data_IF_076851281068
#
_entry.id   IF_076851281068
#
_cell.length_a   1.000
_cell.length_b   1.000
_cell.length_c   1.000
_cell.angle_alpha   90.00
_cell.angle_beta   90.00
_cell.angle_gamma   90.00
#
_symmetry.space_group_name_H-M   'P 1'
#
loop_
_entity.id
_entity.type
_entity.pdbx_description
1 polymer ?
#
# COMPACT_ATOMS: atom_id res chain seq x y z
N UNK A 1 -8.69 -15.27 8.03
CA UNK A 1 -9.63 -14.25 7.34
C UNK A 1 -10.71 -15.77 6.79
N UNK A 2 -10.76 -16.71 6.01
CA UNK A 2 -11.75 -17.54 5.49
C UNK A 2 -12.26 -18.30 6.93
N UNK A 3 -11.01 -19.06 7.91
CA UNK A 3 -11.28 -19.90 8.60
C UNK A 3 -12.68 -18.51 9.59
N UNK A 4 -12.75 -17.37 9.78
CA UNK A 4 -13.00 -16.58 11.14
C UNK A 4 -14.05 -16.03 10.46
N UNK A 5 -14.70 -15.45 9.11
CA UNK A 5 -15.36 -14.65 8.58
C UNK A 5 -15.97 -15.16 6.98
N UNK A 6 -15.44 -15.94 6.97
CA UNK A 6 -15.55 -16.66 5.16
C UNK A 6 -17.04 -17.42 5.75
N UNK A 7 -18.11 -17.47 4.54
CA UNK A 7 -19.12 -18.33 4.03
C UNK A 7 -18.17 -19.59 3.64
N UNK A 8 -17.77 -19.26 2.32
CA UNK A 8 -16.78 -20.02 1.49
C UNK A 8 -15.62 -20.99 1.80
N UNK A 9 -15.26 -22.17 2.04
CA UNK A 9 -14.11 -22.42 1.85
C UNK A 9 -13.12 -22.21 1.12
N UNK A 10 -11.56 -22.75 1.50
CA UNK A 10 -10.46 -22.57 0.34
C UNK A 10 -10.25 -23.05 -1.05
N UNK A 11 -10.88 -23.81 -1.19
CA UNK A 11 -11.99 -24.67 -2.35
C UNK A 11 -12.62 -23.64 -3.15
N UNK A 12 -13.37 -23.01 -2.96
CA UNK A 12 -14.31 -22.28 -3.08
C UNK A 12 -13.52 -20.73 -3.38
N UNK A 13 -12.70 -20.29 -2.63
CA UNK A 13 -12.17 -18.84 -2.52
C UNK A 13 -10.65 -18.70 -3.32
N UNK A 14 -10.79 -19.64 -3.69
CA UNK A 14 -9.00 -19.96 -4.66
C UNK A 14 -9.30 -20.99 -6.28
N UNK A 15 -10.60 -21.03 -6.57
CA UNK A 15 -11.20 -21.67 -7.53
C UNK A 15 -10.62 -20.87 -8.35
N UNK A 16 -11.14 -19.66 -8.94
CA UNK A 16 -10.90 -18.45 -10.15
C UNK A 16 -9.16 -18.45 -10.09
N UNK A 17 -8.66 -17.74 -9.30
CA UNK A 17 -7.15 -17.49 -9.01
C UNK A 17 -6.37 -18.95 -9.87
N UNK A 18 -6.90 -20.16 -9.24
CA UNK A 18 -6.18 -21.39 -9.40
C UNK A 18 -6.64 -21.76 -11.20
N UNK A 19 -7.90 -21.06 -11.89
CA UNK A 19 -8.43 -21.80 -13.29
C UNK A 19 -7.35 -20.21 -13.95
N UNK A 20 -7.10 -19.23 -13.14
CA UNK A 20 -6.71 -17.96 -14.49
C UNK A 20 -4.92 -18.02 -14.35
N UNK A 21 -4.36 -18.77 -13.24
CA UNK A 21 -2.62 -19.40 -13.24
C UNK A 21 -2.69 -20.50 -14.10
N UNK A 22 -4.00 -21.90 -14.57
CA UNK A 22 -3.61 -22.96 -15.01
C UNK A 22 -4.22 -22.57 -16.39
N UNK A 23 -4.88 -22.22 -16.62
CA UNK A 23 -5.58 -21.24 -18.08
C UNK A 23 -5.12 -20.55 -18.67
N UNK A 24 -4.57 -19.85 -17.79
CA UNK A 24 -4.14 -18.53 -18.53
C UNK A 24 -4.86 -17.60 -18.48
N UNK A 25 -4.18 -16.18 -18.72
CA UNK A 25 -4.90 -14.82 -18.84
C UNK A 25 -4.10 -13.45 -19.83
N UNK A 26 -5.14 -13.05 -20.65
CA UNK A 26 -4.65 -12.01 -21.79
C UNK A 26 -4.01 -10.67 -20.90
N UNK A 27 -2.44 -10.82 -21.01
CA UNK A 27 -1.56 -9.82 -20.53
C UNK A 27 -1.94 -8.40 -20.87
N UNK A 28 -2.46 -7.66 -19.94
CA UNK A 28 -3.01 -6.40 -19.68
C UNK A 28 -1.51 -5.39 -20.13
N UNK A 29 -1.57 -3.83 -20.82
CA UNK A 29 -0.46 -3.14 -21.09
C UNK A 29 0.09 -2.70 -20.11
N UNK A 30 -0.66 -2.23 -18.88
CA UNK A 30 0.40 -2.37 -17.76
C UNK A 30 1.22 -3.20 -17.07
N UNK A 31 0.75 -4.68 -17.46
CA UNK A 31 1.43 -6.14 -16.82
C UNK A 31 2.73 -5.99 -17.68
N UNK A 32 1.99 -5.37 -19.36
CA UNK A 32 3.32 -5.81 -20.74
C UNK A 32 4.46 -5.02 -20.03
N UNK A 33 4.23 -3.78 -19.72
CA UNK A 33 4.94 -2.81 -19.65
C UNK A 33 5.46 -2.57 -18.15
N UNK A 34 5.05 -3.37 -17.11
CA UNK A 34 5.92 -3.93 -16.11
C UNK A 34 6.80 -4.89 -16.51
N UNK A 35 6.50 -5.93 -16.54
CA UNK A 35 7.35 -7.09 -17.21
C UNK A 35 8.43 -6.79 -18.49
N UNK A 36 8.12 -5.44 -19.13
CA UNK A 36 9.52 -5.20 -19.85
C UNK A 36 10.44 -4.39 -19.04
N UNK A 37 9.40 -3.24 -18.36
CA UNK A 37 10.45 -2.39 -17.67
C UNK A 37 11.72 -3.36 -16.54
N UNK A 38 11.38 -4.50 -16.16
CA UNK A 38 12.08 -5.03 -15.61
C UNK A 38 12.56 -6.06 -15.92
N UNK A 39 12.94 -6.16 -17.57
CA UNK A 39 13.09 -7.67 -18.03
C UNK A 39 14.65 -7.85 -17.82
N UNK A 40 15.42 -6.61 -17.55
CA UNK A 40 16.64 -7.40 -17.37
C UNK A 40 17.15 -8.42 -15.90
N UNK A 41 16.35 -8.02 -15.08
CA UNK A 41 15.90 -8.36 -13.68
C UNK A 41 15.37 -9.91 -13.77
N UNK A 42 14.24 -9.60 -14.63
CA UNK A 42 13.88 -10.90 -14.37
C UNK A 42 14.08 -12.17 -15.32
N UNK A 43 14.93 -11.85 -16.51
CA UNK A 43 16.15 -12.74 -17.24
C UNK A 43 17.20 -13.36 -16.79
N UNK A 44 17.64 -13.08 -15.86
CA UNK A 44 18.48 -13.21 -14.56
C UNK A 44 17.72 -14.60 -13.92
N UNK A 45 16.41 -14.76 -13.47
CA UNK A 45 16.59 -16.12 -12.79
C UNK A 45 15.69 -17.01 -13.79
N UNK A 46 15.92 -17.88 -14.00
CA UNK A 46 15.82 -19.06 -14.62
C UNK A 46 14.19 -19.56 -14.92
N UNK A 47 13.33 -19.44 -13.57
CA UNK A 47 12.05 -19.64 -13.41
C UNK A 47 11.19 -18.41 -13.85
N UNK A 48 11.77 -16.77 -13.37
CA UNK A 48 11.29 -15.81 -13.85
C UNK A 48 11.26 -16.02 -15.51
N UNK A 49 12.73 -16.19 -16.41
CA UNK A 49 12.26 -16.11 -17.63
C UNK A 49 11.55 -16.95 -18.40
N UNK A 50 11.42 -18.48 -17.51
CA UNK A 50 10.67 -19.39 -17.85
C UNK A 50 8.71 -18.90 -18.60
N UNK A 51 8.40 -18.11 -16.75
CA UNK A 51 7.01 -17.78 -16.88
C UNK A 51 6.92 -16.67 -17.48
N UNK A 52 7.36 -15.70 -17.04
CA UNK A 52 7.19 -13.99 -17.54
C UNK A 52 8.11 -13.93 -18.87
N UNK A 53 8.84 -14.44 -19.49
CA UNK A 53 9.83 -14.42 -21.09
C UNK A 53 9.61 -15.74 -21.88
N UNK A 54 8.73 -16.82 -22.07
CA UNK A 54 8.60 -18.28 -22.78
C UNK A 54 8.77 -17.73 -24.27
N UNK A 55 8.84 -16.81 -24.52
CA UNK A 55 9.52 -16.24 -26.02
C UNK A 55 10.79 -15.93 -26.09
N UNK A 56 11.38 -15.96 -24.98
CA UNK A 56 12.71 -14.89 -25.06
C UNK A 56 12.77 -13.61 -24.91
N UNK A 57 11.51 -12.93 -24.31
CA UNK A 57 11.06 -11.65 -24.20
C UNK A 57 10.24 -11.31 -23.39
N UNK A 58 10.03 -10.12 -23.06
CA UNK A 58 8.57 -9.60 -22.48
C UNK A 58 7.34 -10.26 -23.13
N UNK A 59 6.56 -10.09 -22.86
CA UNK A 59 5.33 -10.31 -23.20
C UNK A 59 4.49 -9.42 -23.76
N UNK A 60 3.81 -9.17 -24.87
CA UNK A 60 2.92 -8.39 -25.40
C UNK A 60 1.21 -8.00 -25.09
N UNK A 61 1.26 -7.08 -25.20
CA UNK A 61 -0.34 -7.02 -24.52
C UNK A 61 -0.93 -7.82 -25.52
N UNK A 62 -2.14 -8.32 -24.71
CA UNK A 62 -2.90 -9.90 -25.39
C UNK A 62 -2.03 -11.00 -25.69
N UNK A 63 -0.80 -11.70 -25.33
CA UNK A 63 -0.29 -12.47 -25.21
C UNK A 63 -1.01 -13.10 -23.83
N UNK A 64 -0.89 -14.91 -23.78
CA UNK A 64 -1.34 -15.48 -23.13
C UNK A 64 -0.26 -15.58 -22.06
N UNK A 65 -0.68 -15.22 -20.28
CA UNK A 65 0.49 -16.13 -19.27
C UNK A 65 -0.06 -16.57 -18.86
N UNK A 66 0.64 -17.79 -18.42
CA UNK A 66 0.10 -19.11 -17.92
C UNK A 66 1.22 -19.14 -16.76
N UNK A 67 0.87 -19.67 -15.54
CA UNK A 67 1.80 -20.08 -14.48
C UNK A 67 1.21 -21.56 -13.58
N UNK A 68 1.12 -22.09 -14.42
CA UNK A 68 0.65 -23.74 -14.22
C UNK A 68 1.13 -24.40 -12.51
N UNK A 69 2.20 -23.84 -12.39
CA UNK A 69 2.86 -24.34 -11.21
C UNK A 69 2.54 -23.32 -9.79
N UNK A 70 2.19 -22.57 -10.24
CA UNK A 70 1.53 -21.50 -8.93
C UNK A 70 0.01 -21.69 -8.53
N UNK A 71 -0.86 -22.81 -10.08
CA UNK A 71 -1.67 -23.78 -10.20
C UNK A 71 -1.99 -24.93 -9.16
N UNK A 72 -0.97 -25.54 -9.41
CA UNK A 72 -0.62 -26.43 -8.50
C UNK A 72 -0.24 -26.33 -7.03
N UNK A 73 0.35 -25.19 -6.66
CA UNK A 73 0.71 -24.81 -5.34
C UNK A 73 -0.72 -24.28 -4.59
N UNK A 74 -1.35 -23.58 -5.62
CA UNK A 74 -2.60 -23.05 -4.93
C UNK A 74 -3.69 -24.31 -4.53
N UNK A 75 -4.05 -25.23 -5.81
CA UNK A 75 -4.79 -26.15 -5.62
C UNK A 75 -4.15 -27.07 -4.32
N UNK A 76 -2.45 -27.07 -3.70
CA UNK A 76 -2.14 -27.64 -2.57
C UNK A 76 -3.25 -27.06 -1.53
N UNK A 77 -2.57 -25.51 -1.42
CA UNK A 77 -3.48 -25.01 0.17
C UNK A 77 -4.84 -25.05 -0.26
N UNK A 78 -5.61 -24.73 -1.49
CA UNK A 78 -6.97 -25.43 -1.57
C UNK A 78 -7.18 -26.66 -0.98
N UNK A 79 -6.55 -27.48 -0.92
CA UNK A 79 -7.09 -28.94 -0.61
C UNK A 79 -6.39 -29.00 0.67
N UNK A 80 -5.49 -28.75 1.47
CA UNK A 80 -4.55 -28.86 3.12
C UNK A 80 -4.51 -27.53 3.59
N UNK A 81 -5.09 -26.69 3.27
CA UNK A 81 -5.28 -25.28 3.76
C UNK A 81 -3.68 -24.81 3.97
N UNK A 82 -3.91 -23.79 4.99
CA UNK A 82 -2.57 -22.78 5.13
C UNK A 82 -1.48 -23.66 5.52
N UNK A 83 -1.53 -24.98 6.19
CA UNK A 83 -0.36 -25.55 6.56
C UNK A 83 0.20 -26.45 5.49
N UNK A 84 -0.29 -26.33 4.54
CA UNK A 84 0.25 -26.79 2.86
C UNK A 84 1.87 -25.69 2.83
N UNK A 85 1.40 -24.76 2.92
CA UNK A 85 3.02 -23.68 3.03
C UNK A 85 3.49 -23.69 3.74
N UNK A 86 3.38 -23.67 4.93
CA UNK A 86 4.09 -23.48 6.00
C UNK A 86 4.61 -24.10 6.91
N UNK A 87 4.11 -26.03 6.81
CA UNK A 87 4.53 -27.06 7.00
C UNK A 87 4.50 -28.04 6.10
N UNK A 88 3.76 -28.32 4.93
CA UNK A 88 3.88 -29.25 4.03
C UNK A 88 4.50 -29.59 3.07
N UNK A 89 3.95 -30.64 1.87
CA UNK A 89 5.79 -30.58 0.87
C UNK A 89 5.81 -29.08 0.00
N UNK A 90 4.27 -28.60 -0.35
CA UNK A 90 5.16 -27.13 -0.43
C UNK A 90 6.15 -26.20 0.55
N UNK A 91 6.11 -26.19 1.62
CA UNK A 91 6.69 -26.24 2.45
C UNK A 91 7.99 -26.27 1.97
N UNK A 92 8.60 -27.61 2.01
CA UNK A 92 9.89 -28.17 1.93
C UNK A 92 10.16 -27.64 0.66
N UNK A 93 9.60 -27.53 -0.69
CA UNK A 93 10.05 -26.88 -1.73
C UNK A 93 10.37 -25.75 -1.82
N UNK A 94 9.49 -24.44 -0.73
CA UNK A 94 9.82 -23.41 -0.17
C UNK A 94 11.47 -23.26 -0.05
N UNK A 95 11.75 -24.48 1.16
CA UNK A 95 13.07 -24.22 1.84
C UNK A 95 14.60 -24.61 1.05
N UNK A 96 14.06 -25.92 0.14
CA UNK A 96 15.05 -26.21 -0.69
C UNK A 96 15.10 -25.42 -1.48
N UNK A 97 14.11 -25.13 -2.63
CA UNK A 97 14.70 -23.85 -3.44
C UNK A 97 15.29 -22.56 -2.61
N UNK A 98 15.18 -22.04 -2.00
CA UNK A 98 15.28 -21.04 -1.32
C UNK A 98 17.27 -21.14 -0.69
N UNK A 99 17.40 -22.65 -0.15
CA UNK A 99 18.77 -22.82 0.25
C UNK A 99 19.59 -22.83 -0.99
N UNK A 100 18.96 -23.85 -2.22
CA UNK A 100 20.02 -23.67 -3.43
C UNK A 100 19.97 -22.14 -3.79
N UNK A 101 19.47 -21.34 -4.05
CA UNK A 101 19.44 -19.97 -4.43
C UNK A 101 20.25 -19.33 -2.94
N UNK A 102 20.86 -19.71 -2.35
CA UNK A 102 22.24 -18.85 -1.40
C UNK A 102 21.37 -18.23 -0.45
N UNK A 103 20.17 -18.82 -0.14
CA UNK A 103 19.21 -17.71 0.75
C UNK A 103 19.11 -18.06 2.96
N UNK A 104 18.71 -17.12 3.41
CA UNK A 104 18.71 -17.68 4.76
C UNK A 104 17.11 -18.01 5.48
N UNK A 105 16.49 -18.24 4.17
CA UNK A 105 14.84 -18.71 5.62
C UNK A 105 15.72 -20.23 5.57
N UNK A 106 14.88 -20.82 6.47
CA UNK A 106 15.13 -22.59 6.74
C UNK A 106 13.48 -22.78 7.17
N UNK A 107 13.02 -24.32 7.10
CA UNK A 107 11.63 -24.87 7.75
C UNK A 107 11.25 -24.35 8.93
N UNK A 108 12.20 -24.45 10.50
CA UNK A 108 11.81 -23.79 11.52
C UNK A 108 11.69 -22.32 11.49
N UNK A 109 11.59 -21.47 10.44
CA UNK A 109 11.36 -19.89 10.32
C UNK A 109 9.75 -19.91 9.95
N UNK A 110 9.08 -20.42 8.44
CA UNK A 110 7.97 -20.98 7.95
C UNK A 110 7.29 -21.54 9.17
N UNK A 111 7.71 -22.91 9.91
CA UNK A 111 6.83 -23.79 11.24
C UNK A 111 6.42 -22.66 11.88
N UNK A 112 7.51 -21.40 12.81
CA UNK A 112 7.22 -20.47 13.14
C UNK A 112 6.55 -19.51 13.18
N UNK A 113 6.06 -19.50 11.60
CA UNK A 113 5.13 -18.26 10.81
C UNK A 113 3.58 -18.20 11.88
N UNK A 114 3.52 -16.84 12.66
CA UNK A 114 1.73 -17.21 12.80
C UNK A 114 1.22 -15.43 12.50
N UNK A 115 -0.21 -15.30 12.06
CA UNK A 115 -1.18 -14.55 11.60
C UNK A 115 -1.15 -13.64 12.78
N UNK A 116 -0.89 -12.72 13.10
CA UNK A 116 -1.12 -11.89 14.02
C UNK A 116 -2.72 -10.85 13.60
N UNK A 117 -3.51 -10.66 14.76
CA UNK A 117 -5.02 -10.30 14.53
C UNK A 117 -4.87 -9.00 15.59
N UNK A 118 -3.67 -8.08 15.49
CA UNK A 118 -3.68 -7.18 16.83
C UNK A 118 -5.20 -6.16 16.55
N UNK A 119 -5.52 -5.65 17.28
CA UNK A 119 -6.58 -4.65 17.49
C UNK A 119 -5.91 -3.11 16.70
N UNK A 120 -6.63 -2.69 15.51
CA UNK A 120 -6.43 -1.49 15.07
C UNK A 120 -6.37 -0.33 15.82
N UNK A 121 -5.49 0.70 15.08
CA UNK A 121 -4.79 2.08 15.91
C UNK A 121 -5.96 3.15 15.00
N UNK A 122 -6.66 3.78 15.46
CA UNK A 122 -7.45 5.18 15.23
C UNK A 122 -7.25 6.05 15.92
N UNK A 123 -7.95 7.32 15.21
CA UNK A 123 -8.04 8.70 15.38
C UNK A 123 -9.51 9.05 15.21
N UNK A 124 -9.90 10.03 15.79
CA UNK A 124 -11.28 10.66 15.77
C UNK A 124 -10.89 11.59 14.94
N UNK A 125 -11.60 12.02 13.40
CA UNK A 125 -11.14 12.53 12.29
C UNK A 125 -12.74 13.30 11.84
N UNK A 126 -13.13 14.60 11.40
CA UNK A 126 -14.28 15.17 11.09
C UNK A 126 -15.41 14.20 11.33
N UNK A 127 -15.80 14.07 13.05
CA UNK A 127 -16.93 13.10 13.68
C UNK A 127 -16.81 11.85 13.14
N UNK A 128 -15.55 10.90 12.45
CA UNK A 128 -15.62 9.27 12.42
C UNK A 128 -14.41 9.00 12.76
N UNK A 129 -14.72 7.74 13.45
CA UNK A 129 -13.01 6.87 13.78
C UNK A 129 -12.78 6.57 12.89
N UNK A 130 -11.21 6.95 12.28
CA UNK A 130 -10.69 6.50 11.17
C UNK A 130 -9.75 5.33 11.71
N UNK A 131 -9.42 4.14 10.86
CA UNK A 131 -8.76 3.21 11.72
C UNK A 131 -7.34 2.60 10.48
N UNK A 132 -6.37 2.60 10.99
CA UNK A 132 -5.39 2.00 10.40
C UNK A 132 -4.71 0.79 10.63
N UNK A 133 -3.90 0.04 10.12
CA UNK A 133 -3.06 -0.98 10.61
C UNK A 133 -2.24 -0.48 11.70
N UNK A 134 -1.85 -1.17 13.10
CA UNK A 134 -1.38 -0.85 14.31
C UNK A 134 0.30 -1.52 13.66
N UNK A 135 1.72 -1.25 14.28
CA UNK A 135 3.01 -1.56 13.70
C UNK A 135 2.70 -2.87 13.64
N UNK A 136 3.62 -3.24 12.66
CA UNK A 136 4.64 -2.58 11.83
C UNK A 136 4.35 -1.94 10.49
N UNK A 137 3.28 -1.97 10.63
CA UNK A 137 2.63 -1.06 9.52
C UNK A 137 2.69 0.43 9.55
N UNK A 138 2.57 1.28 8.67
CA UNK A 138 2.70 2.51 8.43
C UNK A 138 1.31 3.60 8.63
N UNK A 139 0.34 2.62 9.07
CA UNK A 139 -0.88 3.67 9.25
C UNK A 139 -0.97 3.95 10.17
N UNK A 140 0.21 4.40 11.38
CA UNK A 140 0.21 5.46 12.04
C UNK A 140 0.28 7.00 11.79
N UNK A 141 1.29 7.05 10.43
CA UNK A 141 1.44 8.06 9.95
C UNK A 141 0.23 8.82 9.40
N UNK A 142 -0.39 8.18 8.53
CA UNK A 142 -2.14 8.31 8.26
C UNK A 142 -2.56 9.38 9.53
N UNK A 143 -3.08 8.45 10.37
CA UNK A 143 -3.46 9.12 11.42
C UNK A 143 -2.99 9.96 12.24
N UNK A 144 -1.66 10.01 12.11
CA UNK A 144 -0.95 10.97 12.41
C UNK A 144 -1.20 12.51 11.47
N UNK A 145 -0.95 12.23 10.27
CA UNK A 145 -1.06 13.25 9.31
C UNK A 145 -2.76 13.83 9.76
N UNK A 146 -3.26 13.24 9.73
CA UNK A 146 -4.85 13.58 9.77
C UNK A 146 -5.05 14.58 11.40
N UNK A 147 -4.42 13.36 11.80
CA UNK A 147 -4.80 14.04 14.14
C UNK A 147 -4.24 15.83 13.66
N UNK A 148 -2.27 15.60 12.83
CA UNK A 148 -2.03 17.04 12.68
C UNK A 148 -3.28 17.94 11.92
N UNK A 149 -3.44 18.06 11.14
CA UNK A 149 -4.83 19.19 10.55
C UNK A 149 -6.19 19.19 11.29
N UNK A 150 -6.44 17.49 12.18
CA UNK A 150 -7.49 18.19 12.82
C UNK A 150 -7.74 20.01 13.44
N UNK A 151 -8.66 20.42 13.54
CA UNK A 151 -8.98 21.87 14.25
C UNK A 151 -8.25 22.79 13.44
N UNK A 152 -7.97 22.61 12.27
CA UNK A 152 -7.71 23.74 11.40
C UNK A 152 -8.94 23.64 10.13
N UNK A 153 -9.26 24.87 10.05
CA UNK A 153 -10.46 25.32 9.20
C UNK A 153 -10.10 25.06 7.37
N UNK A 154 -10.01 23.78 7.30
CA UNK A 154 -9.61 23.26 5.84
C UNK A 154 -10.03 23.59 4.89
N UNK A 155 -11.71 23.56 5.01
CA UNK A 155 -12.88 23.96 4.06
C UNK A 155 -12.73 25.36 3.59
N UNK A 156 -12.06 26.14 4.47
CA UNK A 156 -11.91 27.86 4.28
C UNK A 156 -11.15 28.18 2.98
N UNK A 157 -10.07 26.80 3.02
CA UNK A 157 -8.63 27.15 2.52
C UNK A 157 -8.99 26.52 1.07
N UNK A 158 -10.16 26.00 0.83
CA UNK A 158 -10.83 25.41 -0.58
C UNK A 158 -9.91 24.44 -1.27
N UNK A 159 -10.47 22.87 -1.41
CA UNK A 159 -10.51 21.92 -2.19
C UNK A 159 -9.55 22.34 -3.48
N UNK A 160 -7.91 21.64 -3.33
CA UNK A 160 -7.24 21.85 -4.79
C UNK A 160 -6.51 23.07 -4.85
N UNK A 161 -6.46 24.06 -3.49
CA UNK A 161 -5.91 25.70 -3.17
C UNK A 161 -4.44 25.21 -3.14
N UNK A 162 -3.57 25.97 -3.09
CA UNK A 162 -2.36 26.26 -2.36
C UNK A 162 -1.97 25.81 -1.29
N UNK A 163 -3.00 26.66 -0.98
CA UNK A 163 -2.83 26.74 0.68
C UNK A 163 -3.26 25.46 1.18
N UNK A 164 -3.98 24.40 1.05
CA UNK A 164 -4.88 23.45 1.16
C UNK A 164 -3.21 22.24 1.12
N UNK A 165 -2.67 22.16 -0.24
CA UNK A 165 -1.93 21.17 -0.36
C UNK A 165 -0.45 21.67 0.27
N UNK A 166 -0.13 22.95 0.59
CA UNK A 166 0.56 23.42 1.25
C UNK A 166 0.56 22.81 2.45
N UNK A 167 -0.57 22.97 3.42
CA UNK A 167 -0.59 22.73 4.80
C UNK A 167 -0.30 20.74 5.14
N UNK A 168 -1.90 20.23 4.22
CA UNK A 168 -0.98 18.75 3.82
C UNK A 168 0.09 18.29 3.72
N UNK A 169 1.00 18.79 3.04
CA UNK A 169 2.35 18.93 2.43
C UNK A 169 3.32 19.07 3.86
N UNK A 170 2.85 19.96 4.60
CA UNK A 170 4.03 20.03 5.75
C UNK A 170 3.65 19.13 7.17
N UNK A 171 2.24 19.25 7.28
CA UNK A 171 1.78 17.85 8.31
C UNK A 171 2.03 16.63 7.55
N UNK A 172 2.29 15.92 6.60
CA UNK A 172 2.84 14.97 5.90
C UNK A 172 4.58 14.60 6.17
N UNK A 173 4.71 16.05 6.27
CA UNK A 173 6.81 16.23 6.24
C UNK A 173 7.01 15.69 8.10
N UNK A 174 5.95 16.52 8.43
CA UNK A 174 6.46 16.05 10.40
C UNK A 174 6.45 14.45 10.86
N UNK A 175 4.60 14.00 10.28
CA UNK A 175 4.54 12.85 10.39
C UNK A 175 5.18 11.83 10.17
N UNK A 176 6.03 12.12 8.75
CA UNK A 176 7.29 11.06 8.36
C UNK A 176 8.30 11.04 9.21
N UNK A 177 9.14 12.56 9.75
CA UNK A 177 9.89 12.53 10.30
C UNK A 177 9.75 11.63 11.74
N UNK A 178 8.42 12.13 12.50
CA UNK A 178 8.03 11.18 13.83
C UNK A 178 8.21 9.46 13.40
N UNK A 179 7.93 9.06 11.95
CA UNK A 179 8.21 7.93 11.31
C UNK A 179 9.42 7.44 11.51
N UNK A 180 10.25 8.30 11.13
CA UNK A 180 11.69 7.79 10.71
C UNK A 180 12.67 7.82 11.79
N UNK A 181 11.93 8.39 13.14
CA UNK A 181 12.61 8.76 14.40
C UNK A 181 12.10 7.43 15.49
N UNK A 182 11.19 7.00 15.47
CA UNK A 182 10.24 6.47 15.87
C UNK A 182 10.05 4.46 15.58
N UNK A 183 9.64 4.38 14.76
CA UNK A 183 8.50 3.56 13.94
C UNK A 183 9.64 2.64 13.82
N UNK A 184 9.54 1.54 14.32
CA UNK A 184 10.27 -0.06 14.48
C UNK A 184 8.84 -1.57 14.85
N UNK A 185 9.48 -2.52 14.75
CA UNK A 185 8.87 -4.10 14.89
C UNK A 185 8.63 -3.62 16.66
N UNK A 186 7.67 -3.63 17.36
CA UNK A 186 7.24 -3.78 18.30
C UNK A 186 7.15 -5.06 19.53
N UNK A 187 7.62 -5.68 19.04
CA UNK A 187 8.37 -7.12 19.89
C UNK A 187 9.95 -7.11 19.69
N UNK A 188 10.73 -5.92 19.08
CA UNK A 188 12.01 -5.45 19.42
C UNK A 188 12.44 -3.74 20.02
N UNK A 189 11.57 -3.90 20.06
CA UNK A 189 11.61 -2.05 20.21
C UNK A 189 10.66 -1.37 20.97
N UNK A 190 10.46 -0.61 21.62
CA UNK A 190 9.73 0.38 22.31
C UNK A 190 9.05 1.64 21.57
N UNK A 191 8.23 0.80 20.94
CA UNK A 191 7.30 1.74 19.61
C UNK A 191 6.09 1.76 19.62
N UNK A 192 5.09 2.99 20.67
CA UNK A 192 3.98 3.07 20.89
C UNK A 192 3.30 4.40 20.03
N UNK A 193 2.73 3.90 18.70
CA UNK A 193 2.26 5.19 18.22
C UNK A 193 1.71 5.84 18.48
N UNK A 194 0.25 5.20 19.33
CA UNK A 194 -0.67 6.62 19.86
C UNK A 194 -0.32 7.55 20.70
N UNK A 195 1.32 7.68 20.91
CA UNK A 195 1.62 9.12 21.02
C UNK A 195 1.95 10.22 20.08
N UNK A 196 1.78 9.71 19.00
CA UNK A 196 2.69 10.38 17.88
C UNK A 196 0.92 11.00 17.36
N UNK A 197 -0.26 10.57 17.50
CA UNK A 197 -1.15 11.01 16.85
C UNK A 197 -2.36 11.73 18.44
N UNK A 198 -1.60 11.20 19.32
CA UNK A 198 -2.60 11.74 20.30
C UNK A 198 -2.46 13.50 20.39
N UNK A 199 -4.04 14.08 20.75
CA UNK A 199 -4.40 15.17 20.34
C UNK A 199 -3.64 16.65 21.11
N UNK A 200 -2.88 16.52 22.09
CA UNK A 200 -1.32 17.04 22.74
C UNK A 200 -0.52 17.37 21.83
N UNK A 201 0.02 16.45 21.64
CA UNK A 201 1.25 15.83 20.55
C UNK A 201 0.83 16.65 18.88
N UNK A 202 0.08 16.46 18.09
CA UNK A 202 -0.88 16.55 17.13
C UNK A 202 -0.95 18.24 17.07
N UNK A 203 -1.07 18.49 18.07
CA UNK A 203 -1.58 20.45 18.23
C UNK A 203 -0.24 20.77 18.63
N UNK A 204 1.22 20.25 18.96
CA UNK A 204 2.27 20.54 19.41
C UNK A 204 3.16 20.48 17.61
N UNK A 205 2.79 19.60 17.11
CA UNK A 205 3.13 19.41 15.60
C UNK A 205 3.33 20.34 14.78
N UNK A 206 1.59 20.89 15.04
CA UNK A 206 0.65 21.76 13.88
C UNK A 206 1.99 22.77 14.12
N UNK A 207 2.27 23.35 15.27
CA UNK A 207 2.56 24.34 15.58
C UNK A 207 3.81 24.84 14.15
N UNK A 208 4.50 23.70 14.21
CA UNK A 208 5.99 23.44 12.90
C UNK A 208 5.23 24.22 11.77
N UNK A 209 3.87 24.24 11.18
CA UNK A 209 3.32 24.64 9.97
C UNK A 209 3.54 25.51 9.71
N UNK A 210 4.68 26.32 9.02
CA UNK A 210 5.02 27.57 8.90
C UNK A 210 3.89 27.63 7.24
N UNK A 211 4.24 29.39 6.93
CA UNK A 211 3.83 30.01 5.67
C UNK A 211 4.85 29.33 4.32
N UNK A 212 5.80 29.00 4.72
CA UNK A 212 6.90 28.55 3.93
C UNK A 212 7.31 27.33 3.66
N UNK A 213 7.71 26.84 2.82
CA UNK A 213 7.65 25.26 2.46
C UNK A 213 9.10 25.01 3.66
N UNK A 214 9.15 24.08 4.19
CA UNK A 214 10.23 23.35 5.26
C UNK A 214 10.99 22.57 4.57
N UNK A 215 11.99 22.83 4.86
CA UNK A 215 13.23 21.68 3.62
C UNK A 215 13.48 20.47 5.13
N UNK A 216 13.19 19.11 4.14
CA UNK A 216 13.39 17.90 4.69
C UNK A 216 13.95 16.86 3.98
N UNK A 217 15.46 16.49 4.67
CA UNK A 217 15.95 15.27 4.00
C UNK A 217 15.40 14.12 4.23
N UNK A 218 14.30 13.34 3.45
CA UNK A 218 14.41 12.01 3.58
C UNK A 218 15.69 10.88 3.28
N UNK A 219 16.01 9.69 3.49
CA UNK A 219 16.47 8.86 2.67
C UNK A 219 16.18 8.85 1.56
N UNK A 220 17.02 8.56 0.84
CA UNK A 220 17.25 8.61 -1.02
C UNK A 220 16.39 7.22 -1.05
N UNK A 221 15.44 7.44 -2.11
CA UNK A 221 14.90 5.83 -2.73
C UNK A 221 16.00 5.46 -3.82
N UNK A 222 16.20 4.44 -4.01
CA UNK A 222 16.86 3.73 -4.93
C UNK A 222 16.20 3.83 -6.68
N UNK A 223 15.31 4.33 -6.60
CA UNK A 223 14.17 4.47 -7.91
C UNK A 223 13.52 2.77 -7.94
N UNK A 224 13.21 1.99 -7.20
CA UNK A 224 12.46 0.53 -7.65
C UNK A 224 11.16 0.58 -7.42
N UNK A 225 10.65 0.47 -8.95
CA UNK A 225 9.16 0.59 -8.80
C UNK A 225 8.42 -0.63 -7.54
N UNK A 226 7.35 -0.07 -7.18
CA UNK A 226 5.92 -0.38 -5.41
C UNK A 226 5.29 -1.60 -6.72
N UNK A 227 5.20 -2.72 -6.26
CA UNK A 227 4.06 -3.14 -6.61
C UNK A 227 3.46 -3.56 -5.48
N UNK A 228 2.29 -3.06 -5.17
CA UNK A 228 0.79 -3.76 -4.18
C UNK A 228 -0.12 -3.66 -4.85
N UNK A 229 -0.58 -3.96 -4.18
CA UNK A 229 -2.27 -4.20 -4.78
C UNK A 229 -3.07 -3.80 -3.87
N UNK A 230 -4.02 -2.86 -3.65
CA UNK A 230 -4.72 -2.86 -2.75
C UNK A 230 -6.63 -2.88 -2.97
N UNK A 231 -7.35 -3.55 -2.45
CA UNK A 231 -8.84 -4.10 -3.23
C UNK A 231 -9.95 -3.48 -1.39
N UNK A 232 -11.12 -2.98 -1.62
CA UNK A 232 -12.04 -3.28 -0.85
C UNK A 232 -13.31 -3.69 -1.70
N UNK A 233 -14.15 -4.46 -0.26
CA UNK A 233 -15.35 -5.10 -0.49
C UNK A 233 -15.78 -4.59 0.51
N UNK A 234 -17.55 -4.43 0.14
CA UNK A 234 -18.77 -4.37 1.14
C UNK A 234 -19.50 -5.32 0.56
N UNK A 235 -21.15 -5.88 1.62
CA UNK A 235 -21.71 -6.40 1.26
C UNK A 235 -22.95 -6.25 1.60
N UNK A 236 -24.19 -6.52 1.82
CA UNK A 236 -25.45 -6.45 2.53
C UNK A 236 -25.72 -6.55 3.69
N UNK A 237 -24.70 -8.08 4.47
CA UNK A 237 -24.81 -7.84 5.41
C UNK A 237 -24.21 -6.46 5.86
N UNK A 238 -23.08 -5.42 5.87
CA UNK A 238 -22.80 -4.83 6.74
C UNK A 238 -21.86 -5.40 6.56
N UNK A 239 -20.62 -6.42 5.88
CA UNK A 239 -19.49 -6.72 6.38
C UNK A 239 -18.66 -5.66 5.12
N UNK A 240 -17.31 -5.00 5.68
CA UNK A 240 -16.63 -4.61 5.04
C UNK A 240 -15.15 -4.80 5.32
N UNK A 241 -14.21 -4.93 3.84
CA UNK A 241 -13.06 -5.57 4.19
C UNK A 241 -12.21 -4.08 3.30
N UNK A 242 -11.05 -4.17 3.96
CA UNK A 242 -9.90 -3.47 3.40
C UNK A 242 -8.80 -4.26 3.57
N UNK A 243 -8.71 -4.22 2.38
CA UNK A 243 -7.02 -5.09 1.76
C UNK A 243 -5.95 -4.31 1.31
N UNK A 244 -4.67 -4.93 1.82
CA UNK A 244 -3.81 -4.49 1.04
C UNK A 244 -2.39 -5.66 1.24
N UNK A 245 -2.05 -6.10 -0.06
CA UNK A 245 -0.84 -6.71 -0.64
C UNK A 245 0.38 -6.95 -1.02
N UNK A 246 1.44 -7.09 -0.82
CA UNK A 246 2.84 -6.65 -1.69
C UNK A 246 3.78 -7.51 -1.46
N UNK A 247 4.53 -8.01 -2.81
CA UNK A 247 5.65 -8.69 -2.40
C UNK A 247 7.29 -7.58 -2.52
N UNK A 248 6.43 -6.15 -2.20
CA UNK A 248 6.91 -4.98 -1.75
C UNK A 248 8.01 -4.02 -3.25
N UNK A 249 8.73 -4.69 -3.73
CA UNK A 249 9.09 -4.19 -5.28
C UNK A 249 8.39 -4.89 -6.34
N UNK A 250 8.66 -4.11 -7.72
CA UNK A 250 8.39 -5.28 -8.90
C UNK A 250 8.74 -5.85 -9.18
N UNK A 251 7.96 -7.46 -9.01
CA UNK A 251 7.83 -8.39 -9.04
C UNK A 251 8.74 -9.28 -7.83
N UNK A 252 9.17 -8.43 -6.88
CA UNK A 252 9.47 -8.31 -5.20
C UNK A 252 11.59 -8.72 -5.63
N UNK A 253 11.57 -10.34 -5.02
CA UNK A 253 13.13 -10.15 -5.15
C UNK A 253 13.22 -10.87 -6.86
N UNK A 254 12.41 -10.73 -7.62
CA UNK A 254 12.62 -11.42 -9.12
C UNK A 254 13.05 -12.46 -9.38
N UNK A 255 12.73 -13.48 -8.30
CA UNK A 255 12.98 -15.49 -8.16
C UNK A 255 11.99 -15.62 -7.61
N UNK A 256 11.44 -16.88 -8.24
CA UNK A 256 10.64 -17.66 -8.54
C UNK A 256 11.26 -19.11 -7.67
N UNK A 257 10.27 -19.77 -6.22
CA UNK A 257 10.94 -21.08 -6.14
C UNK A 257 10.39 -21.97 -7.53
N UNK A 258 11.79 -22.69 -7.51
CA UNK A 258 11.54 -23.74 -8.67
C UNK A 258 10.46 -25.07 -8.01
N UNK A 259 9.71 -25.04 -9.62
CA UNK A 259 8.51 -25.60 -9.42
C UNK A 259 7.04 -25.75 -8.84
N UNK A 260 7.31 -24.08 -7.90
CA UNK A 260 6.05 -23.77 -7.57
C UNK A 260 5.50 -22.61 -7.95
N UNK A 261 5.79 -22.20 -9.17
CA UNK A 261 5.67 -20.74 -8.87
C UNK A 261 5.22 -19.53 -8.11
N UNK A 262 6.04 -19.40 -7.42
CA UNK A 262 5.93 -18.72 -5.80
C UNK A 262 7.13 -17.69 -6.05
N UNK A 263 6.60 -16.45 -6.57
CA UNK A 263 7.48 -15.38 -6.48
C UNK A 263 8.10 -14.91 -5.28
N UNK A 264 9.12 -14.64 -4.62
CA UNK A 264 9.42 -14.25 -3.13
C UNK A 264 9.60 -12.66 -3.15
N UNK A 265 8.86 -12.27 -1.82
CA UNK A 265 9.17 -10.98 -1.48
C UNK A 265 10.61 -10.80 -1.42
N UNK A 266 10.81 -9.29 -1.28
CA UNK A 266 12.33 -8.24 -0.73
C UNK A 266 11.57 -7.33 0.19
N UNK A 267 10.66 -7.76 1.03
CA UNK A 267 10.24 -6.97 2.22
C UNK A 267 10.89 -7.04 3.31
N UNK A 268 12.76 -7.83 3.02
CA UNK A 268 13.33 -7.47 4.25
C UNK A 268 14.27 -6.12 3.83
N UNK A 269 14.53 -5.66 2.42
CA UNK A 269 14.36 -4.23 2.26
C UNK A 269 14.18 -2.85 2.77
N UNK A 270 13.19 -3.14 3.47
CA UNK A 270 12.01 -2.37 4.43
C UNK A 270 12.85 -1.85 5.85
N UNK A 271 14.23 -2.88 6.18
CA UNK A 271 14.89 -2.40 7.13
C UNK A 271 15.99 -1.32 6.87
N UNK A 272 16.59 -0.76 8.06
CA UNK A 272 17.77 -0.25 8.36
C UNK A 272 18.80 -0.83 8.51
N UNK A 273 19.73 -0.25 8.02
CA UNK A 273 21.22 -0.57 8.33
C UNK A 273 22.47 0.05 8.74
N UNK A 274 21.39 1.18 9.63
CA UNK A 274 22.33 2.32 10.41
C UNK A 274 21.84 1.08 11.90
N UNK A 275 22.82 1.14 12.69
CA UNK A 275 22.86 0.59 14.08
C UNK A 275 22.14 1.17 15.17
N UNK A 276 21.26 2.60 14.95
CA UNK A 276 20.91 3.44 15.51
C UNK A 276 19.45 3.34 15.66
N UNK A 277 18.70 2.83 14.26
CA UNK A 277 17.80 3.05 13.58
C UNK A 277 16.57 1.69 14.50
N UNK A 278 15.52 2.55 14.90
CA UNK A 278 14.57 1.52 15.55
C UNK A 278 13.96 0.51 14.50
N UNK A 279 14.33 0.38 13.51
CA UNK A 279 13.81 -0.76 12.29
C UNK A 279 15.46 -1.11 11.55
N UNK A 280 16.82 -1.45 12.43
CA UNK A 280 17.52 -1.83 11.95
C UNK A 280 17.06 -3.17 11.77
N UNK A 281 17.80 -4.18 11.02
CA UNK A 281 18.08 -5.49 10.49
C UNK A 281 18.24 -6.34 11.48
N UNK A 282 17.44 -7.22 12.43
CA UNK A 282 17.75 -8.29 13.50
C UNK A 282 16.96 -9.49 13.13
N UNK A 283 17.37 -10.44 13.36
CA UNK A 283 16.81 -12.00 13.17
C UNK A 283 15.10 -11.93 14.20
N UNK A 284 14.62 -12.72 13.46
CA UNK A 284 13.07 -12.87 13.99
C UNK A 284 12.26 -11.94 14.01
N UNK A 285 13.00 -10.01 13.75
CA UNK A 285 12.40 -8.94 13.59
C UNK A 285 11.60 -8.52 12.15
N UNK A 286 10.43 -7.97 12.55
CA UNK A 286 9.97 -7.55 11.19
C UNK A 286 10.29 -6.15 10.59
N UNK A 287 10.44 -5.65 9.24
CA UNK A 287 10.63 -4.77 9.10
C UNK A 287 9.79 -3.71 8.93
N UNK A 288 9.73 -2.60 9.41
CA UNK A 288 8.09 -1.37 9.01
C UNK A 288 8.43 -1.32 7.35
N UNK A 289 6.81 -1.81 7.32
CA UNK A 289 6.10 -1.92 6.07
C UNK A 289 5.66 -0.64 5.71
N UNK A 290 5.39 -0.72 3.72
CA UNK A 290 4.48 0.41 4.11
C UNK A 290 3.18 0.35 3.30
N UNK A 291 2.37 -1.01 3.72
CA UNK A 291 1.05 -1.08 3.50
C UNK A 291 0.54 -0.42 4.68
N UNK A 292 -0.49 0.29 4.26
CA UNK A 292 -1.85 1.15 4.59
C UNK A 292 -3.25 0.75 3.99
N UNK A 293 -4.26 0.06 4.79
CA UNK A 293 -5.26 0.09 4.21
C UNK A 293 -6.20 0.44 5.82
N UNK A 294 -7.40 1.67 5.02
CA UNK A 294 -8.53 2.09 5.87
C UNK A 294 -9.60 2.08 5.97
N UNK A 295 -10.43 1.98 7.07
CA UNK A 295 -11.78 2.03 7.26
C UNK A 295 -12.37 3.13 8.47
N UNK A 296 -13.15 4.22 7.91
CA UNK A 296 -13.93 4.98 8.87
C UNK A 296 -14.86 4.48 9.23
N UNK A 297 -15.28 4.47 10.54
CA UNK A 297 -16.23 4.30 11.03
C UNK A 297 -17.36 5.74 11.51
N UNK A 298 -18.57 5.56 11.69
CA UNK A 298 -19.75 6.29 12.47
C UNK A 298 -20.06 5.52 13.52
N UNK A 299 -19.88 5.65 14.69
CA UNK A 299 -19.99 4.53 16.20
C UNK A 299 -19.41 3.57 15.19
N UNK A 300 -20.59 2.26 14.83
CA UNK A 300 -20.26 0.97 14.82
C UNK A 300 -20.40 0.89 13.22
N UNK A 301 -20.69 2.41 12.50
CA UNK A 301 -21.23 1.88 11.11
C UNK A 301 -20.35 2.15 10.45
N UNK A 302 -19.59 1.42 9.11
CA UNK A 302 -18.77 1.59 8.31
C UNK A 302 -19.18 2.63 7.61
N UNK A 303 -18.15 3.61 7.04
CA UNK A 303 -19.00 5.22 6.02
C UNK A 303 -17.84 4.91 5.23
N UNK A 304 -16.47 4.53 4.99
CA UNK A 304 -15.41 4.67 4.30
C UNK A 304 -14.65 3.64 4.42
N UNK A 305 -14.72 2.79 3.37
CA UNK A 305 -13.27 1.94 3.26
C UNK A 305 -11.87 2.30 1.87
N UNK A 306 -11.30 2.81 2.74
CA UNK A 306 -10.33 3.23 0.96
C UNK A 306 -8.94 2.65 1.44
N UNK A 307 -8.01 2.75 -0.08
CA UNK A 307 -6.82 2.66 0.27
C UNK A 307 -5.79 2.49 -1.42
N UNK A 308 -4.96 2.51 -1.46
CA UNK A 308 -3.74 2.87 -2.46
C UNK A 308 -2.60 1.83 -2.27
N UNK A 309 -1.89 1.17 -3.52
CA UNK A 309 -0.72 1.16 -3.62
C UNK A 309 0.19 2.17 -3.87
N UNK A 310 1.20 2.02 -3.63
CA UNK A 310 2.32 3.03 -4.11
C UNK A 310 3.62 2.98 -3.13
N UNK A 311 3.75 2.12 -2.00
CA UNK A 311 5.22 2.63 -1.09
C UNK A 311 4.83 4.43 -0.07
N UNK A 312 5.41 4.52 -0.35
CA UNK A 312 5.33 6.08 0.41
C UNK A 312 4.62 7.02 0.03
N UNK A 313 4.40 6.86 -0.96
CA UNK A 313 2.67 7.03 -1.56
C UNK A 313 1.36 6.82 -1.52
N UNK A 314 1.32 5.90 -0.39
CA UNK A 314 0.16 5.36 0.21
C UNK A 314 -0.13 6.30 1.52
N UNK A 315 0.15 6.78 2.53
CA UNK A 315 -0.34 7.25 3.61
C UNK A 315 -0.16 9.13 2.77
N UNK A 316 0.43 8.84 2.24
CA UNK A 316 -0.14 10.49 1.11
C UNK A 316 -1.19 11.05 0.24
N UNK A 317 -1.25 9.80 -0.63
CA UNK A 317 -2.63 9.66 -1.11
C UNK A 317 -3.54 9.05 -0.78
N UNK A 318 -3.75 8.79 0.44
CA UNK A 318 -4.56 8.33 1.67
C UNK A 318 -4.96 9.50 2.62
N UNK A 319 -3.82 10.10 2.43
CA UNK A 319 -4.85 11.52 3.38
C UNK A 319 -5.00 12.46 2.51
N UNK A 320 -4.90 12.58 1.29
CA UNK A 320 -5.41 13.31 0.74
C UNK A 320 -6.83 12.58 0.31
N UNK A 321 -7.29 11.85 -0.10
CA UNK A 321 -8.52 11.15 0.22
C UNK A 321 -9.01 11.49 1.11
N UNK A 322 -8.85 11.07 2.51
CA UNK A 322 -9.22 11.29 3.72
C UNK A 322 -9.74 12.26 4.05
N UNK A 323 -8.90 13.91 3.49
CA UNK A 323 -9.29 14.88 3.72
C UNK A 323 -10.35 15.15 2.38
N UNK A 324 -10.12 14.48 1.24
CA UNK A 324 -11.44 14.99 0.09
C UNK A 324 -12.75 14.57 0.58
N UNK A 325 -12.82 13.24 0.91
CA UNK A 325 -14.03 12.17 1.48
C UNK A 325 -14.69 12.51 3.17
N UNK A 326 -14.08 13.27 3.70
CA UNK A 326 -14.28 13.46 5.72
C UNK A 326 -14.54 15.36 5.38
N UNK A 327 -13.60 15.74 4.95
CA UNK A 327 -13.52 17.43 4.88
C UNK A 327 -14.16 17.79 3.73
N UNK A 328 -14.10 17.43 2.86
CA UNK A 328 -14.78 18.04 1.10
C UNK A 328 -16.22 17.74 1.21
N UNK A 329 -16.24 16.26 1.35
CA UNK A 329 -17.46 15.15 1.04
C UNK A 329 -17.89 15.25 -0.03
N UNK A 330 -16.78 14.61 -1.27
CA UNK A 330 -16.54 14.94 -2.35
C UNK A 330 -17.22 13.26 -2.92
N UNK A 331 -17.79 13.44 -3.92
CA UNK A 331 -18.17 11.96 -4.39
C UNK A 331 -16.54 11.17 -4.70
N UNK A 332 -16.88 9.63 -4.41
CA UNK A 332 -15.92 8.62 -4.44
C UNK A 332 -15.07 8.76 -5.66
N UNK A 333 -15.86 8.64 -6.49
CA UNK A 333 -14.84 8.78 -8.17
C UNK A 333 -14.38 10.35 -7.88
N UNK A 334 -15.07 11.45 -7.97
CA UNK A 334 -14.74 12.49 -8.07
C UNK A 334 -13.48 12.73 -7.11
N UNK A 335 -12.89 12.60 -5.67
CA UNK A 335 -12.42 12.34 -4.96
C UNK A 335 -10.80 11.55 -5.08
N UNK A 336 -11.16 10.43 -5.57
CA UNK A 336 -10.02 9.34 -6.74
C UNK A 336 -9.39 9.87 -7.82
N UNK A 337 -10.29 10.57 -8.86
CA UNK A 337 -10.15 10.80 -9.79
C UNK A 337 -9.25 13.07 -9.59
N UNK A 338 -9.33 13.78 -8.56
CA UNK A 338 -8.82 14.34 -8.44
C UNK A 338 -7.31 14.57 -8.55
N UNK A 339 -6.70 15.55 -8.98
CA UNK A 339 -4.77 15.79 -9.35
C UNK A 339 -4.93 15.30 -7.93
N UNK A 340 -3.32 14.93 -7.83
CA UNK A 340 -2.56 14.15 -6.35
C UNK A 340 -1.44 14.96 -7.18
N UNK A 341 -0.83 15.24 -5.25
CA UNK A 341 0.61 15.31 -5.61
C UNK A 341 1.35 14.38 -4.69
N UNK A 342 2.58 14.56 -4.77
CA UNK A 342 3.47 13.64 -4.04
C UNK A 342 4.92 14.64 -3.36
N UNK A 343 4.95 14.17 -1.91
CA UNK A 343 6.33 15.12 -1.63
C UNK A 343 7.50 13.90 -1.50
N UNK A 344 8.53 14.13 -2.58
CA UNK A 344 9.40 13.01 -2.69
C UNK A 344 10.79 13.66 -1.63
N UNK A 345 11.18 14.46 -1.50
CA UNK A 345 12.57 15.06 -0.15
C UNK A 345 12.03 16.35 -0.38
N UNK A 346 13.01 16.98 0.63
CA UNK A 346 13.31 18.49 0.64
C UNK A 346 12.23 19.68 0.53
N UNK A 347 12.24 20.06 -0.19
CA UNK A 347 11.07 21.00 -0.93
C UNK A 347 11.05 20.10 -2.06
N UNK A 348 11.11 19.39 -2.69
CA UNK A 348 10.46 18.60 -3.80
C UNK A 348 9.30 18.47 -3.93
N UNK A 349 8.38 18.86 -4.34
CA UNK A 349 6.53 18.54 -4.62
C UNK A 349 6.33 18.44 -6.21
N UNK A 350 6.44 16.96 -6.26
CA UNK A 350 5.78 16.33 -7.72
C UNK A 350 4.01 16.27 -7.25
N UNK A 351 3.91 17.15 -8.57
CA UNK A 351 2.17 17.38 -8.68
C UNK A 351 2.07 17.06 -10.12
N UNK A 352 0.52 16.73 -10.44
CA UNK A 352 0.39 15.82 -11.52
C UNK A 352 -0.45 17.01 -12.21
N UNK A 353 0.47 17.23 -13.68
CA UNK A 353 -0.18 18.03 -14.88
C UNK A 353 -1.54 18.76 -14.82
N UNK A 354 -2.48 18.38 -14.17
CA UNK A 354 -3.99 18.62 -14.06
C UNK A 354 -4.22 19.83 -13.40
N UNK A 355 -3.23 19.76 -12.08
CA UNK A 355 -2.87 20.85 -11.17
C UNK A 355 -3.33 22.14 -12.06
N UNK A 356 -4.19 23.28 -11.87
CA UNK A 356 -3.47 24.49 -12.89
C UNK A 356 -2.26 25.50 -12.32
N UNK A 357 -1.91 26.27 -13.43
CA UNK A 357 -0.86 26.89 -13.05
C UNK A 357 -0.63 27.70 -12.31
N UNK A 358 -2.09 28.44 -12.11
CA UNK A 358 -1.84 29.30 -10.79
C UNK A 358 -1.25 29.12 -9.40
N UNK A 359 -2.08 27.17 -9.25
CA UNK A 359 -2.13 26.73 -7.85
C UNK A 359 -0.66 26.01 -7.25
N UNK A 360 0.09 25.76 -8.99
CA UNK A 360 1.69 25.50 -9.00
C UNK A 360 2.38 26.55 -8.89
N UNK A 361 1.84 27.53 -9.58
CA UNK A 361 2.98 28.88 -9.04
C UNK A 361 3.02 29.37 -7.52
N UNK A 362 1.36 29.43 -7.19
CA UNK A 362 1.14 29.89 -5.57
C UNK A 362 2.17 28.86 -5.09
N UNK A 363 2.41 27.75 -4.99
CA UNK A 363 2.90 26.63 -4.13
C UNK A 363 4.61 27.13 -4.31
N UNK A 364 4.85 27.16 -5.44
CA UNK A 364 6.87 27.59 -5.60
C UNK A 364 6.78 28.99 -5.19
N UNK A 365 5.64 29.99 -4.68
CA UNK A 365 5.72 31.05 -4.14
C UNK A 365 5.49 30.78 -2.61
N UNK A 366 5.25 29.48 -1.84
CA UNK A 366 5.38 29.28 -0.46
C UNK A 366 6.75 28.43 -0.49
N UNK A 367 7.41 28.36 -1.87
CA UNK A 367 8.96 27.95 -1.77
C UNK A 367 9.20 26.50 -2.11
N UNK A 368 7.84 25.68 -2.01
CA UNK A 368 8.12 24.31 -2.76
C UNK A 368 8.44 24.21 -4.47
N UNK A 369 9.69 23.06 -4.34
CA UNK A 369 10.37 23.28 -5.69
C UNK A 369 9.38 22.39 -6.76
N UNK A 370 8.87 22.52 -7.54
CA UNK A 370 7.38 22.03 -8.12
C UNK A 370 8.56 20.61 -8.94
N UNK A 371 8.02 20.18 -8.92
CA UNK A 371 8.48 18.98 -10.45
C UNK A 371 6.83 18.28 -10.91
N UNK A 372 6.57 18.65 -12.48
CA UNK A 372 5.29 17.55 -13.00
C UNK A 372 5.24 16.35 -13.45
N UNK A 373 4.69 15.64 -13.02
CA UNK A 373 4.02 14.34 -13.14
C UNK A 373 3.37 14.64 -14.50
N UNK A 374 3.24 13.19 -15.38
CA UNK A 374 1.96 13.11 -15.93
C UNK A 374 0.38 13.54 -15.68
N UNK A 375 -0.16 13.76 -16.32
CA UNK A 375 -1.69 13.72 -16.27
C UNK A 375 -2.33 12.97 -15.16
N UNK A 376 -2.25 11.36 -15.30
CA UNK A 376 -2.73 10.49 -14.61
C UNK A 376 -1.56 9.36 -14.48
N UNK A 377 -0.73 9.71 -13.25
CA UNK A 377 0.52 9.45 -12.95
C UNK A 377 0.69 8.64 -11.78
N UNK A 378 0.66 6.97 -12.04
CA UNK A 378 0.65 6.02 -11.09
C UNK A 378 1.95 5.72 -9.80
N UNK A 379 2.65 7.38 -10.25
CA UNK A 379 3.64 7.62 -8.73
C UNK A 379 2.94 7.96 -7.42
N UNK A 380 1.59 8.17 -7.66
CA UNK A 380 0.70 8.65 -7.04
C UNK A 380 -0.32 7.53 -6.58
N UNK A 381 -0.19 6.81 -6.55
CA UNK A 381 -0.83 5.41 -6.23
C UNK A 381 -2.11 4.90 -7.24
N UNK A 382 -3.07 4.15 -6.86
CA UNK A 382 -3.70 3.32 -7.40
C UNK A 382 -4.85 3.13 -6.78
N UNK A 383 -5.52 4.15 -6.12
CA UNK A 383 -6.47 4.11 -5.12
C UNK A 383 -8.20 3.38 -5.22
N UNK A 384 -8.34 2.49 -4.11
CA UNK A 384 -10.13 2.08 -4.90
C UNK A 384 -10.61 3.10 -3.20
N UNK A 385 -12.04 2.89 -3.50
CA UNK A 385 -12.90 3.00 -2.12
C UNK A 385 -14.20 2.59 -2.36
N UNK A 386 -15.04 2.33 -1.08
CA UNK A 386 -16.24 2.61 -1.17
C UNK A 386 -16.81 3.35 -0.12
N UNK A 387 -17.73 4.20 -0.52
CA UNK A 387 -18.52 4.42 0.25
C UNK A 387 -19.40 4.10 0.94
N UNK A 388 -20.18 4.15 1.97
CA UNK A 388 -21.58 3.63 2.72
C UNK A 388 -22.85 4.67 3.04
N UNK A 389 -23.25 4.80 2.23
CA UNK A 389 -24.27 6.04 2.63
C UNK A 389 -25.32 5.46 3.91
N UNK A 390 -26.16 6.31 4.59
CA UNK A 390 -26.77 6.21 5.89
C UNK A 390 -28.07 5.11 5.09
N UNK A 391 -28.70 4.92 4.37
CA UNK A 391 -29.49 4.63 3.44
C UNK A 391 -29.26 3.02 3.63
N UNK A 392 -27.55 3.00 3.16
CA UNK A 392 -27.16 1.42 3.11
C UNK A 392 -26.62 1.55 1.71
N UNK A 393 -26.81 2.50 0.93
CA UNK A 393 -26.69 2.42 -0.50
C UNK A 393 -24.43 2.47 -0.78
N UNK A 394 -24.28 1.30 -1.45
CA UNK A 394 -22.78 1.49 -1.67
C UNK A 394 -22.43 2.42 -2.70
N UNK A 395 -21.41 3.25 -2.99
CA UNK A 395 -20.54 4.03 -3.86
C UNK A 395 -19.26 3.73 -3.84
N UNK A 396 -19.01 3.42 -5.14
CA UNK A 396 -17.61 2.83 -4.97
C UNK A 396 -16.75 3.50 -6.33
N UNK A 397 -15.53 3.81 -6.34
CA UNK A 397 -14.85 4.01 -6.87
C UNK A 397 -13.36 3.43 -7.35
N UNK A 398 -12.70 3.76 -8.79
CA UNK A 398 -11.68 2.95 -8.77
C UNK A 398 -10.82 4.00 -10.02
N UNK A 399 -9.07 4.08 -9.61
CA UNK A 399 -8.16 5.03 -9.66
C UNK A 399 -7.83 4.64 -11.43
N UNK A 400 -8.21 5.97 -12.37
CA UNK A 400 -7.72 5.54 -13.39
C UNK A 400 -6.54 5.71 -14.01
N UNK A 401 -5.64 6.01 -12.77
CA UNK A 401 -4.35 5.60 -12.97
C UNK A 401 -3.27 4.67 -13.10
N UNK A 402 -4.12 3.70 -12.94
CA UNK A 402 -4.04 2.23 -13.14
C UNK A 402 -5.32 1.28 -13.49
N UNK A 403 -4.86 0.14 -14.03
CA UNK A 403 -6.00 -1.15 -14.30
C UNK A 403 -7.21 -1.43 -12.85
N UNK A 404 -7.75 -0.14 -12.11
CA UNK A 404 -9.04 -0.18 -11.23
C UNK A 404 -9.84 -0.77 -12.42
N UNK A 405 -10.59 -1.29 -11.36
CA UNK A 405 -12.16 -1.92 -11.78
C UNK A 405 -12.93 -1.33 -10.22
N UNK A 406 -14.24 -0.92 -10.48
CA UNK A 406 -15.62 -0.84 -9.56
C UNK A 406 -16.76 -1.66 -10.11
N UNK A 407 -16.98 -2.59 -9.20
CA UNK A 407 -18.15 -2.94 -9.51
C UNK A 407 -19.46 -3.41 -8.55
N UNK A 408 -20.97 -3.83 -8.61
CA UNK A 408 -21.10 -3.90 -8.15
C UNK A 408 -22.84 -4.89 -8.40
N UNK A 409 -23.25 -5.49 -8.00
CA UNK A 409 -24.20 -6.51 -7.86
C UNK A 409 -25.28 -6.96 -7.02
#
# INVERSE_FOLDING_TARGET
MIEAHGRLGLDRALAPAIAYADEGFAVSDVLAAAIASDASLLSADPECARIYMPRGRAPRAGEILQQSDLAESLREIARHGPDAFYRGTLAGRIVDGIEELGGALRGEDLDAHRTDRPDPISVRYGGLDVYGQPPVSQGHVLLEELAIVDGMELRKMGWGSADLIHTMVEAKKLAFADRDAYAGDPRAVDFHPRGLFAPEYAAARRKGIGGRAADRVEAGDPGVAAHTTYLTVADRDGNVVSLIESVFSGFGAATIVPGTGILLNDRLRGFSLDPSSPNVLAAGKRPVHTLNAVIALDGSTPRLAFGTPGRHAQVQTNFQLGVALIDFGLDVQAAIEAPRWYHEHGRTLRVEARFPEEVRRALGGKGHEIELLAEWDATTGGAQAIAVDANGVFAAGADPRREGVAAGY
#
